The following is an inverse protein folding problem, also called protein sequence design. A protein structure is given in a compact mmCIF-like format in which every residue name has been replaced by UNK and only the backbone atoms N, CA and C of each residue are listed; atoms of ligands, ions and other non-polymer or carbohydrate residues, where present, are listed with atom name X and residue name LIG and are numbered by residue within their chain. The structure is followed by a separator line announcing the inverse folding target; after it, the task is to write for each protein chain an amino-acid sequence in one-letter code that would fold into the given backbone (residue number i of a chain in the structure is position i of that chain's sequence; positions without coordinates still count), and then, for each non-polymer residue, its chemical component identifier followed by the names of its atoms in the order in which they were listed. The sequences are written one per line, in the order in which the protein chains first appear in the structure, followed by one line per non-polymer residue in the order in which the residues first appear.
data_IF_293820552191
#
_entry.id   IF_293820552191
#
_cell.length_a   1.000
_cell.length_b   1.000
_cell.length_c   1.000
_cell.angle_alpha   90.00
_cell.angle_beta   90.00
_cell.angle_gamma   90.00
#
_symmetry.space_group_name_H-M   'P 1'
#
loop_
_entity.id
_entity.type
_entity.pdbx_description
1 polymer ?
#
# COMPACT_ATOMS: atom_id res chain seq x y z
N UNK A 1 50.50 -7.17 -69.15
CA UNK A 1 50.48 -6.17 -68.12
C UNK A 1 49.20 -5.07 -68.11
N UNK A 2 48.77 -5.70 -67.51
CA UNK A 2 46.75 -4.37 -67.37
C UNK A 2 46.95 -3.57 -66.23
N UNK A 3 47.55 -2.67 -66.62
CA UNK A 3 47.48 -1.62 -65.23
C UNK A 3 45.85 -0.84 -64.74
N UNK A 4 45.80 -1.47 -63.43
CA UNK A 4 44.71 -1.02 -63.16
C UNK A 4 45.13 0.14 -62.73
N UNK A 5 43.91 1.37 -62.85
CA UNK A 5 43.81 2.33 -62.52
C UNK A 5 43.18 2.79 -61.54
N UNK A 6 43.80 2.69 -60.25
CA UNK A 6 42.97 3.05 -59.11
C UNK A 6 42.73 4.78 -59.16
N UNK A 7 41.05 4.70 -59.35
CA UNK A 7 40.58 6.38 -58.92
C UNK A 7 40.23 6.72 -57.88
N UNK A 8 41.37 7.20 -56.97
CA UNK A 8 41.25 7.41 -55.91
C UNK A 8 40.08 8.85 -55.99
N UNK A 9 38.78 8.93 -55.96
CA UNK A 9 38.04 9.98 -55.63
C UNK A 9 38.22 10.43 -54.27
N UNK A 10 38.62 11.44 -54.21
CA UNK A 10 38.50 12.31 -52.77
C UNK A 10 37.28 12.80 -52.21
N UNK A 11 36.63 12.53 -50.97
CA UNK A 11 35.15 12.91 -50.47
C UNK A 11 35.38 14.49 -50.86
N UNK A 12 34.23 14.75 -51.29
CA UNK A 12 33.83 16.71 -51.37
C UNK A 12 33.34 16.55 -49.89
N UNK A 13 33.89 18.15 -49.86
CA UNK A 13 34.01 18.77 -48.51
C UNK A 13 31.88 18.43 -48.09
N UNK A 14 31.38 18.87 -49.40
CA UNK A 14 29.92 18.29 -49.15
C UNK A 14 29.18 16.99 -48.81
N UNK A 15 29.84 16.19 -49.05
CA UNK A 15 29.90 14.96 -48.70
C UNK A 15 30.04 14.70 -46.92
N UNK A 16 31.39 14.89 -47.03
CA UNK A 16 31.74 15.06 -45.66
C UNK A 16 31.15 15.75 -44.60
N UNK A 17 30.40 16.94 -44.80
CA UNK A 17 29.44 17.90 -44.10
C UNK A 17 28.07 16.86 -43.88
N UNK A 18 27.49 16.10 -45.31
CA UNK A 18 26.15 15.06 -45.31
C UNK A 18 26.74 14.14 -44.38
N UNK A 19 27.97 13.83 -44.70
CA UNK A 19 27.93 12.16 -43.58
C UNK A 19 28.20 12.56 -42.11
N UNK A 20 28.42 14.11 -41.99
CA UNK A 20 28.52 14.32 -40.64
C UNK A 20 27.17 14.67 -40.10
N UNK A 21 26.68 15.45 -40.63
CA UNK A 21 25.28 15.70 -40.30
C UNK A 21 24.48 14.60 -39.91
N UNK A 22 24.77 13.07 -40.49
CA UNK A 22 23.48 11.95 -41.15
C UNK A 22 24.24 11.60 -39.57
N UNK A 23 25.28 11.37 -38.98
CA UNK A 23 26.13 11.06 -38.38
C UNK A 23 25.62 11.55 -36.75
N UNK A 24 25.54 13.15 -36.85
CA UNK A 24 24.41 13.83 -35.25
C UNK A 24 23.50 13.31 -35.51
N UNK A 25 22.82 13.24 -35.97
CA UNK A 25 21.07 12.54 -36.50
C UNK A 25 21.03 11.43 -35.54
N UNK A 26 21.53 10.33 -36.39
CA UNK A 26 21.79 8.68 -35.58
C UNK A 26 22.37 8.84 -34.42
N UNK A 27 23.09 9.69 -33.99
CA UNK A 27 23.59 9.41 -32.19
C UNK A 27 22.65 10.55 -31.54
N UNK A 28 21.65 11.50 -31.91
CA UNK A 28 20.58 12.14 -31.07
C UNK A 28 19.76 10.71 -30.97
N UNK A 29 18.98 10.31 -31.93
CA UNK A 29 18.04 9.06 -32.26
C UNK A 29 18.54 8.26 -31.09
N UNK A 30 20.04 7.71 -31.27
CA UNK A 30 20.37 6.54 -30.11
C UNK A 30 20.30 7.03 -28.88
N UNK A 31 21.03 8.28 -28.35
CA UNK A 31 20.69 9.09 -27.35
C UNK A 31 19.30 8.91 -26.67
N UNK A 32 18.28 9.12 -27.46
CA UNK A 32 16.82 9.52 -27.21
C UNK A 32 16.13 8.17 -27.15
N UNK A 33 16.57 7.50 -27.68
CA UNK A 33 16.17 5.84 -27.04
C UNK A 33 16.78 5.18 -26.03
N UNK A 34 18.20 5.50 -25.95
CA UNK A 34 18.45 5.32 -24.41
C UNK A 34 17.77 5.98 -23.33
N UNK A 35 17.35 7.18 -23.21
CA UNK A 35 16.76 7.92 -22.53
C UNK A 35 15.87 7.26 -22.50
N UNK A 36 14.66 6.72 -23.18
CA UNK A 36 13.37 6.02 -22.98
C UNK A 36 13.46 4.90 -22.30
N UNK A 37 14.46 3.81 -22.87
CA UNK A 37 14.31 2.59 -22.16
C UNK A 37 15.39 2.77 -20.28
N UNK A 38 15.50 3.90 -20.34
CA UNK A 38 15.72 4.37 -18.87
C UNK A 38 14.78 4.41 -18.09
N UNK A 39 13.99 5.56 -18.76
CA UNK A 39 12.91 5.85 -17.77
C UNK A 39 11.65 4.67 -18.01
N UNK A 40 11.81 3.76 -19.13
CA UNK A 40 11.02 2.75 -18.87
C UNK A 40 11.38 1.32 -17.61
N UNK A 41 13.01 1.76 -17.57
CA UNK A 41 13.66 0.53 -16.57
C UNK A 41 12.90 1.20 -15.25
N UNK A 42 13.20 2.57 -15.49
CA UNK A 42 12.70 2.93 -13.41
C UNK A 42 11.18 3.15 -13.51
N UNK A 43 10.68 3.09 -14.66
CA UNK A 43 9.46 2.73 -14.13
C UNK A 43 8.79 2.03 -13.60
N UNK A 44 9.40 0.62 -14.23
CA UNK A 44 9.28 -0.77 -14.43
C UNK A 44 9.72 -1.13 -12.65
N UNK A 45 10.97 -0.94 -12.18
CA UNK A 45 11.37 -0.99 -11.13
C UNK A 45 10.87 -0.41 -9.73
N UNK A 46 10.02 0.68 -10.20
CA UNK A 46 9.10 1.60 -9.60
C UNK A 46 8.00 0.79 -9.32
N UNK A 47 7.24 0.25 -9.91
CA UNK A 47 6.69 -0.60 -10.08
C UNK A 47 5.91 -1.95 -9.67
N UNK A 48 7.73 -2.52 -9.10
CA UNK A 48 7.92 -3.78 -8.70
C UNK A 48 7.98 -3.47 -6.95
N UNK A 49 8.40 -2.27 -6.90
CA UNK A 49 8.74 -1.88 -5.09
C UNK A 49 7.22 -1.88 -4.80
N UNK A 50 6.44 -0.99 -5.57
CA UNK A 50 4.75 -0.81 -4.73
C UNK A 50 4.15 -2.37 -4.91
N UNK A 51 4.09 -3.01 -5.27
CA UNK A 51 3.90 -4.12 -5.82
C UNK A 51 4.01 -5.26 -4.69
N UNK A 52 5.45 -5.60 -4.61
CA UNK A 52 5.62 -6.33 -3.29
C UNK A 52 5.54 -5.61 -2.09
N UNK A 53 5.20 -3.65 -1.64
CA UNK A 53 5.12 -3.51 -0.37
C UNK A 53 3.33 -3.93 -0.34
N UNK A 54 2.24 -3.92 -1.51
CA UNK A 54 1.02 -3.99 -1.51
C UNK A 54 1.33 -5.84 -1.16
N UNK A 55 1.73 -6.47 -1.81
CA UNK A 55 1.26 -7.81 -1.43
C UNK A 55 1.71 -8.00 0.11
N UNK A 56 3.03 -7.65 0.66
CA UNK A 56 2.92 -7.78 1.86
C UNK A 56 2.38 -7.06 3.12
N UNK A 57 1.23 -5.93 2.65
CA UNK A 57 0.21 -6.16 3.28
C UNK A 57 -1.09 -6.50 2.91
N UNK A 58 -1.59 -6.70 1.87
CA UNK A 58 -2.77 -7.71 1.22
C UNK A 58 -3.02 -8.69 1.91
N UNK A 59 -1.54 -9.36 2.18
CA UNK A 59 -1.19 -11.20 2.61
C UNK A 59 -1.57 -11.17 4.08
N UNK A 60 -0.47 -10.02 4.54
CA UNK A 60 -0.36 -9.79 6.25
C UNK A 60 -2.15 -9.61 6.66
N UNK A 61 -2.94 -8.88 5.78
CA UNK A 61 -3.96 -8.27 6.79
C UNK A 61 -4.89 -9.16 6.16
N UNK A 62 -5.08 -10.22 4.79
CA UNK A 62 -5.89 -10.79 4.75
C UNK A 62 -5.75 -12.08 5.78
N UNK A 63 -4.72 -12.87 6.29
CA UNK A 63 -4.30 -13.93 7.71
C UNK A 63 -5.08 -13.03 8.49
N UNK A 64 -4.37 -11.82 9.49
CA UNK A 64 -5.37 -11.49 10.19
C UNK A 64 -6.96 -11.20 10.09
N UNK A 65 -7.58 -11.06 9.42
CA UNK A 65 -8.92 -10.80 8.63
C UNK A 65 -9.56 -12.32 8.54
N UNK A 66 -8.78 -13.46 8.08
CA UNK A 66 -9.21 -14.40 8.14
C UNK A 66 -9.83 -15.19 9.47
N UNK A 67 -9.08 -14.80 10.43
CA UNK A 67 -8.72 -15.65 11.85
C UNK A 67 -9.73 -14.21 12.52
N UNK A 68 -10.10 -13.30 12.25
CA UNK A 68 -10.82 -12.15 12.67
C UNK A 68 -12.16 -13.12 13.76
N UNK A 69 -12.67 -12.38 14.58
CA UNK A 69 -13.44 -12.53 15.21
C UNK A 69 -14.17 -11.20 15.79
N UNK A 70 -15.33 -11.05 16.05
CA UNK A 70 -16.05 -9.71 15.51
C UNK A 70 -16.43 -9.07 17.34
N UNK A 71 -16.05 -8.39 17.76
CA UNK A 71 -16.44 -7.90 19.21
C UNK A 71 -16.95 -6.61 19.04
N UNK A 72 -18.09 -5.75 19.83
CA UNK A 72 -18.77 -4.08 19.75
C UNK A 72 -17.13 -3.01 20.07
N UNK A 73 -16.27 -3.70 20.69
CA UNK A 73 -15.13 -3.01 21.07
C UNK A 73 -13.84 -2.74 19.66
N UNK A 74 -14.26 -3.77 18.44
CA UNK A 74 -13.18 -3.33 17.45
C UNK A 74 -13.50 -1.82 17.18
N UNK A 75 -12.77 -1.32 16.28
CA UNK A 75 -12.31 -0.12 15.79
C UNK A 75 -12.46 -0.20 14.47
N UNK A 76 -13.66 0.36 13.42
CA UNK A 76 -13.53 0.74 11.93
C UNK A 76 -13.41 2.55 11.98
N UNK A 77 -12.55 3.18 11.68
CA UNK A 77 -12.61 4.57 11.79
C UNK A 77 -12.01 5.19 10.48
N UNK A 78 -13.14 5.62 9.84
CA UNK A 78 -13.01 6.59 8.60
C UNK A 78 -12.08 7.92 8.85
N UNK A 79 -11.02 8.23 7.58
CA UNK A 79 -10.29 9.08 7.57
C UNK A 79 -11.35 9.77 6.39
N UNK A 80 -11.20 11.35 6.83
CA UNK A 80 -12.07 12.31 5.24
C UNK A 80 -10.76 13.19 5.27
N UNK A 81 -9.63 12.69 5.27
CA UNK A 81 -8.69 13.49 4.47
C UNK A 81 -8.69 13.54 2.93
N UNK A 82 -7.68 14.37 2.11
CA UNK A 82 -8.01 14.18 0.74
C UNK A 82 -6.87 13.06 0.42
N UNK A 83 -6.12 12.72 1.11
CA UNK A 83 -5.60 11.19 1.07
C UNK A 83 -6.35 10.49 2.23
N UNK A 84 -6.92 9.52 2.28
CA UNK A 84 -7.38 8.44 3.47
C UNK A 84 -6.88 7.22 4.31
N UNK A 85 -6.68 7.91 5.34
CA UNK A 85 -6.03 6.77 5.94
C UNK A 85 -6.85 6.39 7.47
N UNK A 86 -7.57 5.45 7.02
CA UNK A 86 -8.32 4.60 7.82
C UNK A 86 -7.90 4.21 9.07
N UNK A 87 -8.33 3.66 10.04
CA UNK A 87 -7.91 3.05 10.89
C UNK A 87 -9.06 1.73 11.22
N UNK A 88 -8.47 0.43 11.47
CA UNK A 88 -9.13 -0.87 11.77
C UNK A 88 -8.44 -1.60 13.02
N UNK A 89 -9.47 -1.56 13.67
CA UNK A 89 -8.87 -2.66 15.15
C UNK A 89 -9.94 -3.31 14.87
N UNK A 90 -9.44 -4.82 15.40
CA UNK A 90 -10.31 -5.95 15.69
C UNK A 90 -9.66 -7.21 16.23
N UNK A 91 -10.32 -7.88 16.48
CA UNK A 91 -9.43 -9.15 17.64
C UNK A 91 -9.47 -10.40 16.40
N UNK A 92 -8.14 -11.27 16.60
CA UNK A 92 -7.98 -12.60 15.66
C UNK A 92 -7.28 -13.04 16.67
N UNK A 93 -7.75 -14.84 16.15
CA UNK A 93 -7.13 -15.66 16.85
C UNK A 93 -6.01 -15.89 16.14
N UNK A 94 -4.64 -16.37 17.35
CA UNK A 94 -3.69 -16.81 16.75
C UNK A 94 -3.91 -18.32 15.42
N UNK A 95 -2.77 -18.83 14.82
CA UNK A 95 -2.88 -19.83 13.71
C UNK A 95 -2.87 -20.83 14.99
N UNK A 96 -3.88 -22.27 14.42
CA UNK A 96 -4.22 -22.89 14.72
C UNK A 96 -2.80 -23.99 15.60
N UNK A 97 -1.83 -24.01 14.99
CA UNK A 97 -0.10 -24.79 15.71
C UNK A 97 -0.30 -24.07 16.58
N UNK A 98 -0.56 -22.74 17.02
CA UNK A 98 0.03 -21.64 18.56
C UNK A 98 -1.01 -21.96 19.12
N UNK A 99 -2.66 -22.13 18.61
CA UNK A 99 -3.15 -22.33 19.71
C UNK A 99 -3.39 -23.48 20.69
N UNK A 100 -3.64 -23.40 22.08
CA UNK A 100 -3.65 -24.06 22.79
C UNK A 100 -5.25 -25.34 22.66
N UNK A 101 -4.58 -27.00 23.09
CA UNK A 101 -5.45 -27.88 22.80
C UNK A 101 -7.03 -27.76 23.42
N UNK A 102 -7.72 -27.50 22.17
CA UNK A 102 -9.16 -27.58 21.62
C UNK A 102 -10.08 -26.71 22.19
N UNK A 103 -9.91 -25.70 21.30
CA UNK A 103 -11.25 -24.33 21.42
C UNK A 103 -10.93 -23.46 22.62
N UNK A 104 -9.77 -23.24 23.39
CA UNK A 104 -9.28 -22.63 24.82
C UNK A 104 -9.37 -21.22 23.88
N UNK A 105 -9.93 -20.25 23.72
CA UNK A 105 -9.96 -18.56 23.56
C UNK A 105 -9.10 -18.43 24.23
N UNK A 106 -7.82 -18.89 24.09
CA UNK A 106 -6.39 -18.44 25.05
C UNK A 106 -5.81 -17.85 24.17
N UNK A 107 -5.61 -17.29 23.12
CA UNK A 107 -5.22 -16.88 21.84
C UNK A 107 -5.84 -15.92 20.50
N UNK A 108 -6.65 -15.14 21.40
CA UNK A 108 -7.18 -14.06 20.73
C UNK A 108 -6.53 -12.65 21.09
N UNK A 109 -5.50 -12.46 19.97
CA UNK A 109 -4.99 -11.26 19.97
C UNK A 109 -5.81 -9.81 19.38
N UNK A 110 -5.30 -8.43 19.87
CA UNK A 110 -5.63 -7.55 19.29
C UNK A 110 -5.19 -6.70 18.55
N UNK A 111 -5.62 -6.89 17.08
CA UNK A 111 -4.78 -6.67 15.89
C UNK A 111 -5.12 -4.79 15.48
N UNK A 112 -4.13 -4.40 14.94
CA UNK A 112 -4.66 -2.62 14.57
C UNK A 112 -4.17 -2.22 13.25
N UNK A 113 -4.24 -1.43 12.56
CA UNK A 113 -3.92 -1.02 11.48
C UNK A 113 -3.76 0.36 11.17
N UNK A 114 -2.72 1.27 11.14
CA UNK A 114 -2.77 2.73 10.58
C UNK A 114 -1.96 3.43 10.14
N UNK A 115 -1.79 4.34 9.38
CA UNK A 115 -0.99 5.48 8.31
C UNK A 115 -0.11 5.91 9.88
N UNK A 116 0.96 6.13 9.62
CA UNK A 116 1.97 6.97 10.41
C UNK A 116 3.56 6.87 9.81
N UNK A 117 3.27 8.54 9.90
CA UNK A 117 4.96 8.87 9.30
C UNK A 117 6.20 8.55 10.33
N UNK A 118 6.61 7.97 9.53
CA UNK A 118 8.65 7.28 10.35
C UNK A 118 9.44 8.52 10.01
N UNK A 119 10.03 9.03 10.99
CA UNK A 119 11.38 9.47 9.80
C UNK A 119 12.55 8.30 9.92
N UNK A 120 13.30 8.29 8.55
CA UNK A 120 14.25 7.57 8.64
C UNK A 120 15.25 8.28 7.60
N UNK A 121 16.12 8.58 8.19
CA UNK A 121 17.68 8.89 7.53
C UNK A 121 17.25 10.84 7.43
N UNK A 122 16.31 11.52 7.78
CA UNK A 122 16.42 12.37 7.80
C UNK A 122 15.29 13.07 7.19
N UNK A 123 13.93 11.61 6.46
CA UNK A 123 13.37 12.21 5.32
C UNK A 123 12.11 11.85 6.61
N UNK A 124 11.11 12.10 6.06
CA UNK A 124 9.42 11.47 6.07
C UNK A 124 8.94 10.43 5.48
N UNK A 125 8.79 9.09 5.87
CA UNK A 125 8.05 8.27 5.19
C UNK A 125 6.90 8.12 5.87
N UNK A 126 5.44 7.64 5.01
CA UNK A 126 4.25 7.68 5.73
C UNK A 126 4.71 5.81 4.99
N UNK A 127 4.20 5.02 6.31
CA UNK A 127 4.20 3.55 6.59
C UNK A 127 2.48 3.23 7.15
N UNK A 128 2.30 1.93 6.24
CA UNK A 128 1.04 1.01 6.98
C UNK A 128 2.25 0.33 8.70
N UNK A 129 1.02 0.60 9.49
CA UNK A 129 1.90 0.37 10.68
C UNK A 129 0.81 -0.54 11.40
N UNK A 130 1.08 -1.57 11.73
CA UNK A 130 0.83 -3.31 12.36
C UNK A 130 0.72 -3.23 14.15
N UNK A 131 -0.05 -2.92 14.88
CA UNK A 131 0.30 -3.01 16.09
C UNK A 131 -0.58 -4.51 16.41
N UNK A 132 0.21 -5.43 17.26
CA UNK A 132 -0.49 -6.48 18.04
C UNK A 132 -0.37 -6.52 19.34
N UNK A 133 -1.52 -6.84 20.08
CA UNK A 133 -1.29 -7.54 21.60
C UNK A 133 -1.90 -8.64 21.69
N UNK A 134 -0.71 -9.31 22.79
CA UNK A 134 -0.69 -10.24 23.51
C UNK A 134 -2.14 -10.50 24.03
N UNK A 135 -2.25 -12.28 23.82
CA UNK A 135 -3.38 -13.04 24.51
C UNK A 135 -4.19 -12.32 26.05
N UNK A 136 -2.53 -11.99 26.98
CA UNK A 136 -2.83 -11.94 28.54
C UNK A 136 -3.66 -10.38 28.31
N UNK A 137 -2.89 -9.57 27.40
CA UNK A 137 -3.41 -7.76 27.90
C UNK A 137 -5.00 -7.85 27.21
N UNK A 138 -5.12 -8.44 25.80
CA UNK A 138 -6.38 -8.86 25.32
C UNK A 138 -7.80 -9.44 26.65
N UNK A 139 -7.22 -9.99 26.93
CA UNK A 139 -8.40 -10.42 28.02
C UNK A 139 -8.65 -10.05 29.29
N UNK A 140 -7.54 -8.83 29.61
CA UNK A 140 -7.19 -8.22 31.15
C UNK A 140 -8.02 -7.40 30.11
N UNK A 141 -7.86 -6.56 29.06
CA UNK A 141 -8.75 -5.83 28.45
C UNK A 141 -10.48 -5.87 28.25
N UNK A 142 -10.60 -6.82 28.13
CA UNK A 142 -12.02 -7.54 27.88
C UNK A 142 -12.78 -7.35 28.83
N UNK A 143 -12.04 -8.56 29.84
CA UNK A 143 -12.72 -8.59 31.07
C UNK A 143 -13.21 -7.03 31.86
N UNK A 144 -12.09 -6.03 32.14
CA UNK A 144 -12.00 -4.68 32.05
C UNK A 144 -12.75 -4.16 31.18
N UNK A 145 -13.88 -4.69 29.95
CA UNK A 145 -14.32 -3.33 29.20
C UNK A 145 -13.90 -2.50 28.70
N UNK A 146 -12.60 -2.53 28.59
CA UNK A 146 -11.64 -1.37 28.16
C UNK A 146 -11.00 -1.82 26.26
N UNK A 147 -11.56 -2.44 25.96
CA UNK A 147 -11.09 -3.16 24.58
C UNK A 147 -10.39 -1.93 23.57
N UNK A 148 -10.67 -0.69 23.38
CA UNK A 148 -10.88 0.08 22.37
C UNK A 148 -9.00 0.57 22.99
N UNK A 149 -8.60 0.33 24.21
CA UNK A 149 -7.63 0.95 24.48
C UNK A 149 -6.22 -0.03 23.62
N UNK A 150 -6.79 -1.17 23.41
CA UNK A 150 -5.86 -1.79 22.57
C UNK A 150 -5.58 -1.29 20.89
N UNK A 151 -6.56 -0.66 20.87
CA UNK A 151 -6.20 -0.31 19.52
C UNK A 151 -5.51 1.28 19.38
N UNK A 152 -4.95 1.95 20.53
CA UNK A 152 -3.93 3.10 20.43
C UNK A 152 -2.37 2.93 19.60
N UNK A 153 -2.40 3.67 18.95
CA UNK A 153 -1.11 3.65 18.63
C UNK A 153 0.35 3.40 19.80
N UNK A 154 0.67 2.42 19.43
CA UNK A 154 2.46 2.15 20.32
C UNK A 154 3.86 2.66 19.49
N UNK A 155 4.64 2.55 20.35
CA UNK A 155 5.81 2.26 19.63
C UNK A 155 6.67 1.28 19.11
N UNK A 156 5.69 0.26 19.36
CA UNK A 156 6.22 -1.48 19.44
C UNK A 156 5.71 -1.93 18.21
N UNK A 157 4.43 -1.28 17.85
CA UNK A 157 4.01 -1.85 16.52
C UNK A 157 5.06 -1.47 15.49
N UNK A 158 4.56 -2.11 14.33
CA UNK A 158 5.74 -2.51 13.04
C UNK A 158 5.58 -1.53 11.92
N UNK A 159 6.11 -1.37 11.31
CA UNK A 159 5.41 -0.89 9.73
C UNK A 159 5.66 -2.30 8.72
N UNK A 160 4.38 -2.78 8.44
CA UNK A 160 4.29 -3.81 7.42
C UNK A 160 4.27 -3.07 5.85
N UNK A 161 4.12 -1.68 5.50
CA UNK A 161 4.55 -1.28 4.01
C UNK A 161 4.87 0.00 4.32
N UNK A 162 5.84 0.77 3.09
CA UNK A 162 6.40 1.88 3.38
C UNK A 162 5.61 2.53 1.84
N UNK A 163 5.62 4.06 1.72
CA UNK A 163 5.04 4.55 0.43
C UNK A 163 3.95 4.43 0.71
N UNK A 164 3.06 4.15 2.06
CA UNK A 164 1.78 3.96 1.68
C UNK A 164 1.07 5.40 1.31
N UNK A 165 0.15 5.65 0.94
CA UNK A 165 -0.25 7.06 0.67
C UNK A 165 -1.64 7.02 0.92
N UNK A 166 -2.18 6.33 0.50
CA UNK A 166 -3.75 6.15 0.98
C UNK A 166 -4.18 4.61 1.31
N UNK A 167 -4.72 4.30 2.81
CA UNK A 167 -5.33 2.93 3.35
C UNK A 167 -6.75 3.47 3.58
N UNK A 168 -7.73 2.61 3.05
CA UNK A 168 -9.31 2.29 2.90
C UNK A 168 -9.49 1.11 3.07
N UNK A 169 -10.38 0.96 4.45
CA UNK A 169 -10.91 -0.72 4.84
C UNK A 169 -12.17 0.18 5.18
N UNK A 170 -13.22 -0.21 4.27
CA UNK A 170 -14.54 -0.13 4.62
C UNK A 170 -14.99 -1.36 4.42
N UNK A 171 -15.96 -1.85 6.19
CA UNK A 171 -16.58 -2.63 6.08
C UNK A 171 -17.95 -2.87 5.65
N UNK A 172 -18.11 -4.14 5.25
CA UNK A 172 -19.45 -4.25 4.13
C UNK A 172 -20.19 -5.42 4.51
N UNK A 173 -21.78 -5.00 4.68
CA UNK A 173 -22.53 -6.47 4.68
C UNK A 173 -23.04 -6.68 3.86
N UNK A 174 -23.92 -7.52 3.20
CA UNK A 174 -24.74 -7.76 2.19
C UNK A 174 -26.65 -7.55 2.95
N UNK A 175 -27.19 -6.82 2.12
CA UNK A 175 -28.35 -6.38 2.36
C UNK A 175 -29.57 -8.04 2.43
N UNK A 176 -31.00 -7.97 1.97
CA UNK A 176 -31.56 -9.09 1.75
C UNK A 176 -31.39 -8.85 -0.01
N UNK A 177 -31.10 -8.33 -0.43
CA UNK A 177 -31.37 -8.04 -2.33
C UNK A 177 -29.65 -8.79 -2.59
N UNK A 178 -28.79 -8.99 -1.57
CA UNK A 178 -27.92 -9.25 -2.03
C UNK A 178 -26.87 -8.19 -2.27
N UNK A 179 -26.63 -7.42 -2.39
CA UNK A 179 -25.79 -6.01 -2.24
C UNK A 179 -25.20 -6.18 -1.45
N UNK A 180 -24.13 -5.94 -1.59
CA UNK A 180 -23.20 -5.04 -0.71
C UNK A 180 -23.73 -3.26 -0.26
N UNK A 181 -23.60 -3.28 1.13
CA UNK A 181 -23.73 -2.58 1.62
C UNK A 181 -22.88 -1.60 2.99
N UNK A 182 -22.43 -0.35 3.29
CA UNK A 182 -21.62 -0.28 4.14
C UNK A 182 -22.51 -0.89 5.74
N UNK A 183 -21.23 -1.25 6.17
CA UNK A 183 -21.27 -1.87 7.46
C UNK A 183 -21.77 -0.38 8.29
N UNK A 184 -22.43 -0.67 9.71
CA UNK A 184 -22.86 0.17 10.56
C UNK A 184 -22.64 -0.12 12.14
N UNK A 185 -21.81 0.45 12.94
CA UNK A 185 -21.11 -0.07 14.10
C UNK A 185 -22.29 -0.54 15.30
N UNK A 186 -23.78 -0.01 14.83
CA UNK A 186 -24.49 -0.28 15.83
C UNK A 186 -25.69 -1.55 15.15
N UNK A 187 -24.38 -2.25 14.36
CA UNK A 187 -25.51 -3.54 14.03
C UNK A 187 -24.60 -4.72 14.75
N UNK A 188 -25.43 -5.71 15.20
CA UNK A 188 -25.24 -7.00 16.04
C UNK A 188 -24.39 -7.66 15.38
N UNK A 189 -24.59 -7.88 14.18
CA UNK A 189 -23.56 -8.75 13.29
C UNK A 189 -22.57 -8.01 12.93
N UNK A 190 -21.20 -8.78 12.46
CA UNK A 190 -20.17 -8.82 12.26
C UNK A 190 -20.26 -7.96 10.55
N UNK A 191 -19.34 -7.52 10.06
CA UNK A 191 -18.78 -6.91 8.69
C UNK A 191 -19.23 -8.28 7.91
N UNK A 192 -19.32 -8.53 7.33
CA UNK A 192 -19.28 -10.06 6.05
C UNK A 192 -18.19 -9.44 5.26
N UNK A 193 -17.23 -8.24 4.75
CA UNK A 193 -15.96 -8.33 4.39
C UNK A 193 -15.43 -6.73 4.57
N UNK A 194 -14.61 -6.54 4.77
CA UNK A 194 -13.58 -5.53 4.34
C UNK A 194 -13.08 -4.82 2.86
N UNK A 195 -13.69 -4.01 2.52
CA UNK A 195 -13.55 -3.37 1.31
C UNK A 195 -12.40 -2.55 1.23
N UNK A 196 -11.01 -3.47 0.74
CA UNK A 196 -9.50 -2.45 1.14
C UNK A 196 -8.78 -1.95 -0.35
N UNK A 197 -8.59 -0.60 -0.30
CA UNK A 197 -8.23 0.01 -0.95
C UNK A 197 -7.25 0.85 -0.87
N UNK A 198 -5.96 -0.13 -1.44
CA UNK A 198 -4.22 1.24 -0.58
C UNK A 198 -3.90 1.95 -2.19
N UNK A 199 -3.40 2.75 -1.53
CA UNK A 199 -2.67 3.76 -2.87
C UNK A 199 -1.54 3.70 -2.62
N UNK A 200 0.09 3.25 -3.30
CA UNK A 200 0.97 3.62 -2.87
C UNK A 200 2.20 4.38 -4.32
N UNK A 201 2.37 5.12 -3.51
CA UNK A 201 3.53 5.99 -4.04
C UNK A 201 4.57 5.00 -5.15
N UNK A 202 5.00 5.31 -5.99
CA UNK A 202 5.88 4.41 -6.81
C UNK A 202 7.43 5.15 -6.23
N UNK A 203 8.48 4.72 -6.18
CA UNK A 203 9.46 4.74 -5.79
C UNK A 203 10.16 6.64 -6.07
N UNK A 204 10.02 6.99 -7.08
CA UNK A 204 10.61 8.00 -7.80
C UNK A 204 9.77 9.43 -7.11
N UNK A 205 7.87 8.90 -6.88
CA UNK A 205 7.70 10.08 -6.18
C UNK A 205 8.27 9.88 -4.72
N UNK A 206 7.76 9.17 -3.74
CA UNK A 206 8.32 8.99 -3.17
C UNK A 206 9.49 9.35 -2.57
N UNK A 207 11.05 9.68 -3.23
CA UNK A 207 12.26 9.84 -3.18
C UNK A 207 11.56 11.49 -2.94
N UNK A 208 10.55 11.93 -3.14
CA UNK A 208 10.48 13.45 -3.58
C UNK A 208 9.74 14.24 -2.32
N UNK A 209 9.21 13.09 -1.85
CA UNK A 209 7.66 12.92 -0.32
C UNK A 209 8.81 12.99 0.77
N UNK A 210 9.46 14.31 1.16
CA UNK A 210 10.24 14.43 2.34
C UNK A 210 9.83 14.73 3.54
N UNK A 211 8.83 15.18 3.13
CA UNK A 211 8.29 15.68 4.49
C UNK A 211 6.97 15.69 4.35
N UNK A 212 5.91 15.58 5.59
CA UNK A 212 4.79 15.11 6.29
C UNK A 212 3.22 15.66 5.31
N UNK A 213 4.02 17.27 5.18
CA UNK A 213 2.68 17.80 4.31
C UNK A 213 3.02 17.82 2.93
N UNK A 214 3.84 17.10 2.26
CA UNK A 214 4.09 16.48 0.98
C UNK A 214 3.79 15.50 1.04
N UNK A 215 3.27 14.23 1.77
CA UNK A 215 2.56 13.06 1.99
C UNK A 215 0.89 13.60 1.92
N UNK A 216 0.77 14.77 2.63
CA UNK A 216 -0.73 14.90 2.35
C UNK A 216 -0.99 15.60 1.13
N UNK A 217 -0.92 16.11 0.23
CA UNK A 217 -0.70 16.69 -0.79
C UNK A 217 -0.30 17.89 -1.17
N UNK A 218 0.02 18.31 -0.02
CA UNK A 218 0.83 19.63 0.33
C UNK A 218 2.10 20.30 -0.53
N UNK A 219 2.39 21.42 -0.66
CA UNK A 219 3.69 21.69 -1.02
C UNK A 219 4.02 21.68 -2.47
N UNK A 220 5.38 21.50 -2.72
CA UNK A 220 5.75 21.54 -4.14
C UNK A 220 5.57 20.13 -5.11
N UNK A 221 5.43 19.40 -4.19
CA UNK A 221 5.19 17.99 -4.99
C UNK A 221 3.82 17.49 -4.70
N UNK A 222 2.58 18.58 -4.11
CA UNK A 222 1.28 18.48 -3.99
C UNK A 222 0.48 17.94 -5.98
N UNK A 223 1.11 18.59 -6.74
CA UNK A 223 0.78 18.52 -8.24
C UNK A 223 1.14 17.29 -8.69
N UNK A 224 2.08 16.52 -8.28
CA UNK A 224 2.29 14.96 -8.69
C UNK A 224 1.38 14.03 -8.17
N UNK A 225 0.79 13.77 -6.45
CA UNK A 225 -0.05 13.33 -6.31
C UNK A 225 -1.24 13.33 -6.62
N UNK A 226 -1.97 14.63 -7.06
CA UNK A 226 -3.15 14.99 -7.71
C UNK A 226 -3.85 14.64 -6.70
N UNK A 227 -5.36 14.26 -7.11
CA UNK A 227 -6.61 13.47 -6.30
C UNK A 227 -6.77 11.89 -6.19
N UNK A 228 -7.26 11.75 -4.69
CA UNK A 228 -7.10 10.65 -4.49
C UNK A 228 -8.07 9.41 -5.67
N UNK A 229 -9.12 10.51 -5.38
CA UNK A 229 -10.06 9.43 -7.05
C UNK A 229 -9.45 9.25 -8.08
N UNK A 230 -8.82 10.13 -8.61
CA UNK A 230 -8.11 10.11 -9.71
C UNK A 230 -6.50 9.00 -9.39
N UNK A 231 -6.65 8.47 -8.61
CA UNK A 231 -5.17 8.22 -8.33
C UNK A 231 -4.71 6.85 -9.14
N UNK A 232 -5.85 6.34 -9.75
CA UNK A 232 -6.11 5.03 -10.99
C UNK A 232 -4.97 5.64 -11.77
N UNK A 233 -5.08 7.01 -12.43
CA UNK A 233 -4.90 7.57 -13.46
C UNK A 233 -3.50 7.97 -13.43
N UNK A 234 -2.77 8.29 -12.12
CA UNK A 234 -1.63 9.39 -11.55
C UNK A 234 -0.77 7.69 -12.01
N UNK A 235 0.27 8.10 -12.91
CA UNK A 235 1.33 7.15 -13.69
C UNK A 235 2.64 7.21 -12.22
N UNK A 236 2.43 8.02 -11.50
CA UNK A 236 3.36 8.07 -10.50
C UNK A 236 3.07 7.51 -9.39
N UNK A 237 1.90 6.35 -9.38
CA UNK A 237 0.89 6.10 -8.27
C UNK A 237 0.45 4.31 -8.64
N UNK A 238 0.31 3.57 -7.69
CA UNK A 238 -0.29 2.25 -8.05
C UNK A 238 -1.42 1.73 -7.45
N UNK A 239 -2.41 1.20 -7.57
CA UNK A 239 -3.62 1.65 -6.53
C UNK A 239 -4.09 -0.09 -6.85
N UNK A 240 -4.27 -0.53 -5.79
CA UNK A 240 -4.52 -2.09 -5.40
C UNK A 240 -5.81 -1.82 -4.40
N UNK A 241 -6.81 -2.88 -4.71
CA UNK A 241 -8.31 -2.95 -4.52
C UNK A 241 -8.63 -4.31 -4.38
N UNK A 242 -8.97 -4.94 -3.12
CA UNK A 242 -9.74 -6.14 -2.63
C UNK A 242 -10.65 -6.05 -1.83
N UNK A 243 -11.68 -7.59 -1.24
CA UNK A 243 -12.72 -7.69 -0.82
C UNK A 243 -11.77 -9.11 -0.20
N UNK A 244 -11.70 -8.35 1.89
CA UNK A 244 -11.49 -9.67 2.07
C UNK A 244 -12.07 -9.90 3.59
N UNK A 245 -12.84 -11.64 3.29
CA UNK A 245 -13.73 -12.07 4.25
C UNK A 245 -13.33 -11.32 5.90
N UNK A 246 -14.05 -11.03 6.33
CA UNK A 246 -14.23 -10.86 8.17
C UNK A 246 -14.52 -12.39 8.20
N UNK A 247 -13.48 -12.94 9.55
CA UNK A 247 -13.35 -14.46 9.62
C UNK A 247 -14.77 -14.90 10.40
N UNK A 248 -14.89 -15.18 11.76
CA UNK A 248 -15.39 -15.89 12.29
C UNK A 248 -16.81 -14.99 12.56
N UNK A 249 -17.99 -15.43 12.95
CA UNK A 249 -19.64 -14.76 13.72
C UNK A 249 -18.52 -14.00 15.06
N UNK A 250 -19.82 -13.34 15.65
CA UNK A 250 -19.46 -12.79 16.63
C UNK A 250 -18.93 -13.52 17.72
N UNK A 251 -18.46 -12.86 18.74
CA UNK A 251 -17.39 -13.27 20.16
C UNK A 251 -19.04 -13.33 20.73
N UNK A 252 -19.70 -13.93 21.04
CA UNK A 252 -20.72 -14.43 22.14
C UNK A 252 -20.36 -14.73 23.33
N UNK A 253 -21.01 -14.19 24.45
CA UNK A 253 -20.22 -13.58 26.02
C UNK A 253 -20.51 -15.58 26.67
N UNK A 254 -20.89 -16.03 25.90
CA UNK A 254 -20.60 -17.41 26.31
C UNK A 254 -19.02 -18.16 26.14
N UNK A 255 -17.98 -17.08 25.32
CA UNK A 255 -16.66 -18.03 25.07
C UNK A 255 -15.90 -16.97 26.18
N UNK A 256 -16.04 -16.18 27.25
CA UNK A 256 -15.02 -15.49 27.24
C UNK A 256 -14.53 -15.23 29.03
#
# INVERSE_FOLDING_TARGET
MTTNRNSQHGFTLVEMLLAMTLGLLVLVLALAMLGHTRDASAHLNGSIAAEREARAVLTQLTADLHSASFHQGSVFEQSHAAWPGDRIGFFSLQDPDAQGPAGSIGDLCAIHYYLKDLRISGKTVRCLMRGSRCSSDTFQALRRNHAPALFTRSQIDEPVAFGILAFEARPQIRNPTGQWQAWQPTMALAPAVIAVRLVIARRELAAKLTDANSWDGCGSAAGLLGEAAKATANRHLEVYSTMIRFGHPALTERGL
#
